data_IF_876477323441
#
_entry.id   IF_876477323441
#
_cell.length_a   1.000
_cell.length_b   1.000
_cell.length_c   1.000
_cell.angle_alpha   90.00
_cell.angle_beta   90.00
_cell.angle_gamma   90.00
#
_symmetry.space_group_name_H-M   'P 1'
#
loop_
_entity.id
_entity.type
_entity.pdbx_description
1 polymer ?
#
# COMPACT_ATOMS: atom_id res chain seq x y z
N UNK A 1 -0.17 3.01 55.54
CA UNK A 1 -1.99 2.78 55.19
C UNK A 1 -1.94 3.34 54.18
N UNK A 2 -2.76 3.13 53.34
CA UNK A 2 -3.12 1.79 52.98
C UNK A 2 -3.38 1.80 51.23
N UNK A 3 -2.65 1.24 50.81
CA UNK A 3 -3.54 0.23 49.57
C UNK A 3 -4.71 0.43 48.65
N UNK A 4 -4.38 -0.51 47.41
CA UNK A 4 -5.73 -0.38 46.68
C UNK A 4 -6.31 0.48 45.95
N UNK A 5 -5.99 0.40 44.24
CA UNK A 5 -6.36 -0.53 43.01
C UNK A 5 -7.74 0.11 42.59
N UNK A 6 -7.81 0.55 41.48
CA UNK A 6 -8.67 -0.34 40.69
C UNK A 6 -8.15 0.36 39.25
N UNK A 7 -7.05 -0.62 38.60
CA UNK A 7 -7.11 -0.94 36.71
C UNK A 7 -8.69 -1.78 36.61
N UNK A 8 -9.44 -1.08 35.89
CA UNK A 8 -10.54 -1.52 35.42
C UNK A 8 -10.87 -1.41 33.79
N UNK A 9 -10.17 -2.36 33.18
CA UNK A 9 -11.22 -3.07 31.88
C UNK A 9 -10.84 -2.21 30.58
N UNK A 10 -10.40 -2.71 30.00
CA UNK A 10 -10.89 -3.08 28.54
C UNK A 10 -12.07 -3.41 28.18
N UNK A 11 -12.72 -2.67 27.24
CA UNK A 11 -13.97 -3.10 26.54
C UNK A 11 -13.34 -2.40 24.89
N UNK A 12 -12.79 -3.74 24.07
CA UNK A 12 -13.53 -4.44 23.68
C UNK A 12 -13.99 -4.46 22.25
N UNK A 13 -12.69 -3.57 21.44
CA UNK A 13 -13.30 -3.89 19.94
C UNK A 13 -12.34 -4.84 19.65
N UNK A 14 -12.70 -5.82 19.40
CA UNK A 14 -12.25 -7.26 18.63
C UNK A 14 -12.60 -6.46 17.19
N UNK A 15 -11.20 -5.91 16.85
CA UNK A 15 -10.78 -5.87 15.50
C UNK A 15 -10.94 -7.09 15.08
N UNK A 16 -11.84 -7.92 14.32
CA UNK A 16 -11.45 -9.24 13.73
C UNK A 16 -10.37 -8.66 12.61
N UNK A 17 -9.55 -8.48 12.43
CA UNK A 17 -9.07 -8.32 11.17
C UNK A 17 -9.02 -9.41 10.84
N UNK A 18 -10.13 -9.80 9.73
CA UNK A 18 -10.38 -10.53 8.45
C UNK A 18 -9.57 -10.75 8.08
N UNK A 19 -8.26 -11.88 8.20
CA UNK A 19 -7.33 -12.27 7.71
C UNK A 19 -8.10 -13.00 6.43
N UNK A 20 -8.43 -12.69 6.03
CA UNK A 20 -8.60 -13.57 4.09
C UNK A 20 -7.41 -13.78 3.76
N UNK A 21 -7.44 -15.37 3.99
CA UNK A 21 -5.93 -16.00 3.31
C UNK A 21 -5.66 -15.22 1.98
N UNK A 22 -4.85 -14.98 2.06
CA UNK A 22 -4.39 -14.30 0.44
C UNK A 22 -4.28 -15.91 -0.08
N UNK A 23 -4.48 -15.74 -1.30
CA UNK A 23 -4.52 -16.77 -2.19
C UNK A 23 -2.96 -16.92 -2.16
N UNK A 24 -2.35 -17.98 -2.67
CA UNK A 24 -0.82 -18.23 -2.33
C UNK A 24 -0.27 -17.02 -3.92
N UNK A 25 1.08 -17.04 -3.64
CA UNK A 25 2.00 -15.66 -4.67
C UNK A 25 1.51 -16.52 -6.40
N UNK A 26 1.32 -17.38 -6.80
CA UNK A 26 1.35 -17.95 -7.81
C UNK A 26 -0.35 -17.84 -8.17
N UNK A 27 -1.23 -18.44 -7.51
CA UNK A 27 -2.70 -18.84 -7.63
C UNK A 27 -3.48 -17.62 -7.57
N UNK A 28 -3.74 -16.88 -8.24
CA UNK A 28 -4.13 -15.50 -8.40
C UNK A 28 -5.88 -15.15 -9.54
N UNK A 29 -6.86 -14.49 -8.89
CA UNK A 29 -7.70 -14.12 -9.80
C UNK A 29 -7.44 -13.34 -10.93
N UNK A 30 -8.22 -13.36 -11.73
CA UNK A 30 -8.15 -12.22 -12.93
C UNK A 30 -8.38 -11.05 -12.29
N UNK A 31 -9.06 -10.47 -11.95
CA UNK A 31 -9.05 -8.75 -11.29
C UNK A 31 -7.87 -8.58 -10.44
N UNK A 32 -6.96 -9.35 -9.88
CA UNK A 32 -5.71 -9.08 -8.98
C UNK A 32 -4.89 -9.32 -10.05
N UNK A 33 -4.71 -9.52 -11.14
CA UNK A 33 -3.34 -9.76 -11.93
C UNK A 33 -3.81 -8.20 -13.16
N UNK A 34 -4.78 -8.45 -13.33
CA UNK A 34 -4.84 -7.23 -13.77
C UNK A 34 -4.65 -5.60 -12.97
N UNK A 35 -5.30 -5.87 -11.80
CA UNK A 35 -4.83 -4.98 -10.95
C UNK A 35 -2.71 -4.30 -10.91
N UNK A 36 -2.59 -5.67 -10.58
CA UNK A 36 -1.18 -5.81 -10.47
C UNK A 36 -0.45 -5.59 -12.01
N UNK A 37 -0.97 -5.91 -13.07
CA UNK A 37 -0.16 -5.45 -14.33
C UNK A 37 -0.74 -3.99 -14.46
N UNK A 38 -1.25 -3.38 -14.06
CA UNK A 38 -1.60 -1.49 -14.39
C UNK A 38 -0.99 -1.41 -13.19
N UNK A 39 -0.95 -1.90 -11.70
CA UNK A 39 0.58 -1.10 -11.19
C UNK A 39 2.52 -1.26 -11.78
N UNK A 40 2.30 -2.46 -11.83
CA UNK A 40 3.48 -2.12 -12.61
C UNK A 40 3.56 -1.27 -14.05
N UNK A 41 2.77 -1.04 -14.80
CA UNK A 41 3.15 -0.39 -15.53
C UNK A 41 2.83 1.30 -15.45
N UNK A 42 2.21 1.58 -14.50
CA UNK A 42 2.65 2.73 -14.10
C UNK A 42 3.54 3.28 -12.81
N UNK A 43 4.57 2.24 -12.39
CA UNK A 43 5.68 2.39 -11.93
C UNK A 43 6.88 2.95 -13.07
N UNK A 44 6.71 3.54 -13.31
CA UNK A 44 8.03 4.12 -14.44
C UNK A 44 7.94 5.00 -14.63
N UNK A 45 9.55 5.63 -15.00
CA UNK A 45 10.06 7.33 -14.61
C UNK A 45 9.11 7.97 -15.81
N UNK A 46 9.29 9.72 -15.98
CA UNK A 46 8.95 10.20 -16.55
C UNK A 46 10.05 10.03 -18.10
N UNK A 47 8.73 9.77 -19.05
CA UNK A 47 9.69 10.06 -20.60
C UNK A 47 10.59 11.74 -20.52
N UNK A 48 11.65 11.61 -21.83
CA UNK A 48 12.60 12.58 -21.47
C UNK A 48 11.96 13.97 -22.14
N UNK A 49 11.06 13.16 -22.98
CA UNK A 49 10.27 14.80 -23.80
C UNK A 49 9.42 16.00 -22.86
N UNK A 50 9.12 14.83 -22.27
CA UNK A 50 8.07 15.86 -21.19
C UNK A 50 9.11 16.56 -20.18
N UNK A 51 10.30 16.31 -19.88
CA UNK A 51 10.91 17.36 -19.28
C UNK A 51 11.23 18.21 -20.11
N UNK A 52 11.39 17.90 -21.49
CA UNK A 52 12.07 19.01 -22.41
C UNK A 52 10.99 19.77 -22.90
N UNK A 53 9.84 19.92 -22.64
CA UNK A 53 8.60 21.10 -22.28
C UNK A 53 8.71 22.22 -21.46
N UNK A 54 8.68 23.26 -22.58
CA UNK A 54 8.73 24.57 -22.02
C UNK A 54 7.64 24.89 -20.75
N UNK A 55 8.08 25.31 -19.49
CA UNK A 55 7.09 25.56 -18.67
C UNK A 55 6.42 24.63 -17.82
N UNK A 56 7.06 23.47 -18.10
CA UNK A 56 7.04 22.35 -17.60
C UNK A 56 7.23 21.84 -15.91
N UNK A 57 6.70 22.10 -14.85
CA UNK A 57 7.08 21.93 -13.51
C UNK A 57 7.62 20.64 -12.94
N UNK A 58 7.35 19.48 -13.72
CA UNK A 58 7.60 18.24 -13.51
C UNK A 58 8.65 17.43 -13.58
N UNK A 59 9.44 17.14 -12.81
CA UNK A 59 10.86 16.73 -12.83
C UNK A 59 11.26 14.92 -12.74
N UNK A 60 9.87 14.87 -11.47
CA UNK A 60 10.24 13.19 -11.63
C UNK A 60 8.72 12.70 -11.51
N UNK A 61 8.42 11.58 -10.99
CA UNK A 61 6.90 10.72 -10.85
C UNK A 61 7.13 10.62 -9.44
N UNK A 62 6.48 11.62 -8.48
CA UNK A 62 6.21 10.97 -7.21
C UNK A 62 5.27 9.92 -6.91
N UNK A 63 4.28 9.83 -7.71
CA UNK A 63 4.03 8.89 -7.21
C UNK A 63 4.59 7.16 -7.88
N UNK A 64 5.66 7.27 -8.00
CA UNK A 64 7.18 6.23 -8.21
C UNK A 64 7.08 5.16 -7.23
N UNK A 65 7.05 3.92 -6.98
CA UNK A 65 6.94 3.22 -5.86
C UNK A 65 8.01 2.07 -5.65
N UNK A 66 8.96 1.91 -4.66
CA UNK A 66 9.63 0.92 -4.63
C UNK A 66 9.26 -0.77 -3.74
N UNK A 67 9.14 -1.73 -4.17
CA UNK A 67 8.73 -2.90 -3.66
C UNK A 67 9.05 -3.44 -2.08
N UNK A 68 10.02 -2.97 -1.94
CA UNK A 68 10.42 -2.91 -0.30
C UNK A 68 9.74 -1.67 0.51
N UNK A 69 9.65 -0.97 -0.28
CA UNK A 69 9.58 0.24 0.93
C UNK A 69 8.25 0.43 1.62
N UNK A 70 7.20 0.21 0.29
CA UNK A 70 5.95 0.54 0.26
C UNK A 70 5.16 -0.67 -0.36
N UNK A 71 3.72 -1.12 0.08
CA UNK A 71 2.66 -2.32 -0.29
C UNK A 71 1.72 -2.39 -0.70
N UNK A 72 1.44 -2.57 -1.68
CA UNK A 72 -0.08 -2.47 -2.38
C UNK A 72 -1.44 -2.55 -1.67
N UNK A 73 -1.06 -3.03 -0.66
CA UNK A 73 -2.50 -3.01 0.58
C UNK A 73 -3.50 -4.09 -0.16
N UNK A 74 -2.98 -5.18 -0.82
CA UNK A 74 -3.98 -6.40 -1.95
C UNK A 74 -4.63 -7.31 -1.04
#
# INVERSE_FOLDING_TARGET
MVLLSSFLRHRGVCFTRRFLSRPGSHHKTFRIKRFLAKKQKQNRPIPQWIRMQTGNKIRYNSKRRHWRRTKLGL
#
